data_IF_922918985076
#
_entry.id   IF_922918985076
#
_cell.length_a   1.000
_cell.length_b   1.000
_cell.length_c   1.000
_cell.angle_alpha   90.00
_cell.angle_beta   90.00
_cell.angle_gamma   90.00
#
_symmetry.space_group_name_H-M   'P 1'
#
loop_
_entity.id
_entity.type
_entity.pdbx_description
1 polymer ?
#
# COMPACT_ATOMS: atom_id res chain seq x y z
N UNK A 1 -23.53 3.63 -18.41
CA UNK A 1 -23.12 3.76 -17.19
C UNK A 1 -21.61 2.56 -17.86
N UNK A 2 -20.92 3.08 -17.30
CA UNK A 2 -19.55 3.31 -17.77
C UNK A 2 -18.84 2.57 -16.58
N UNK A 3 -18.90 1.22 -17.08
CA UNK A 3 -18.28 -0.25 -16.56
C UNK A 3 -16.83 -1.09 -16.80
N UNK A 4 -16.30 0.14 -17.11
CA UNK A 4 -14.63 -0.58 -17.32
C UNK A 4 -13.75 0.22 -16.26
N UNK A 5 -13.95 -0.37 -14.73
CA UNK A 5 -12.94 -0.05 -13.66
C UNK A 5 -12.40 -1.03 -13.54
N UNK A 6 -11.10 -1.31 -13.25
CA UNK A 6 -9.83 -1.83 -12.67
C UNK A 6 -9.56 -1.88 -11.27
N UNK A 7 -10.01 -3.04 -10.24
CA UNK A 7 -9.34 -2.34 -9.06
C UNK A 7 -8.66 -3.25 -8.78
N UNK A 8 -7.48 -3.14 -7.90
CA UNK A 8 -6.60 -3.98 -7.42
C UNK A 8 -6.15 -3.55 -5.60
N UNK A 9 -6.44 -4.53 -4.90
CA UNK A 9 -6.11 -4.73 -3.57
C UNK A 9 -5.27 -5.30 -3.01
N UNK A 10 -3.98 -5.72 -3.25
CA UNK A 10 -3.12 -6.98 -3.20
C UNK A 10 -1.73 -6.56 -3.26
N UNK A 11 -1.42 -5.07 -3.93
CA UNK A 11 -0.20 -5.03 -4.63
C UNK A 11 0.53 -4.70 -4.11
N UNK A 12 0.73 -4.16 -2.43
CA UNK A 12 1.93 -4.47 -1.62
C UNK A 12 2.50 -5.75 -1.32
N UNK A 13 2.30 -6.74 -1.84
CA UNK A 13 2.46 -8.38 -1.92
C UNK A 13 3.51 -8.61 -3.15
N UNK A 14 2.74 -7.58 -4.25
CA UNK A 14 3.76 -7.89 -5.22
C UNK A 14 5.31 -7.65 -5.53
N UNK A 15 6.19 -8.65 -5.73
CA UNK A 15 7.82 -8.22 -6.19
C UNK A 15 7.91 -7.19 -6.89
N UNK A 16 6.96 -6.59 -7.92
CA UNK A 16 7.10 -5.58 -8.51
C UNK A 16 5.87 -4.75 -9.03
N UNK A 17 5.01 -4.30 -8.19
CA UNK A 17 3.76 -3.31 -8.38
C UNK A 17 3.84 -2.74 -9.50
N UNK A 18 4.60 -2.14 -10.10
CA UNK A 18 4.79 -1.07 -11.71
C UNK A 18 4.03 -2.40 -12.67
N UNK A 19 4.44 -3.35 -12.58
CA UNK A 19 4.09 -4.20 -13.40
C UNK A 19 2.42 -4.81 -13.31
N UNK A 20 1.93 -4.84 -12.35
CA UNK A 20 0.20 -4.83 -12.13
C UNK A 20 -0.08 -3.87 -12.62
N UNK A 21 0.30 -2.92 -12.13
CA UNK A 21 -0.18 -1.16 -12.54
C UNK A 21 -0.27 -1.07 -13.70
N UNK A 22 0.93 -1.51 -14.91
CA UNK A 22 1.07 -1.41 -16.40
C UNK A 22 0.25 -2.77 -17.13
N UNK A 23 -0.08 -3.48 -16.31
CA UNK A 23 -1.21 -4.40 -17.11
C UNK A 23 -2.93 -3.92 -16.74
N UNK A 24 -2.86 -3.49 -15.92
CA UNK A 24 -4.36 -2.45 -15.48
C UNK A 24 -4.36 -1.67 -16.79
N UNK A 25 -3.30 -0.60 -16.84
CA UNK A 25 -3.15 0.14 -18.18
C UNK A 25 -3.55 -0.27 -19.32
N UNK A 26 -3.38 -1.72 -19.82
CA UNK A 26 -3.39 -2.66 -21.16
C UNK A 26 -4.57 -3.06 -21.17
N UNK A 27 -4.95 -3.55 -20.38
CA UNK A 27 -6.58 -4.13 -20.52
C UNK A 27 -8.00 -3.26 -19.99
N UNK A 28 -7.53 -2.12 -19.64
CA UNK A 28 -8.36 -1.20 -19.24
C UNK A 28 -8.95 -0.32 -21.19
N UNK A 29 -10.12 0.39 -20.99
CA UNK A 29 -10.51 1.00 -22.25
C UNK A 29 -10.55 2.46 -21.91
N UNK A 30 -10.07 3.03 -23.30
CA UNK A 30 -10.16 4.86 -23.19
C UNK A 30 -11.46 5.13 -22.08
N UNK A 31 -10.80 5.91 -21.41
CA UNK A 31 -11.61 6.55 -20.29
C UNK A 31 -11.74 5.39 -19.15
N UNK A 32 -11.51 4.12 -19.14
CA UNK A 32 -11.55 3.21 -18.23
C UNK A 32 -11.06 4.32 -16.87
N UNK A 33 -11.33 3.54 -15.62
CA UNK A 33 -10.55 4.24 -14.02
C UNK A 33 -10.09 2.35 -13.49
N UNK A 34 -8.23 3.00 -13.65
CA UNK A 34 -7.38 1.51 -12.35
C UNK A 34 -7.67 2.84 -10.86
N UNK A 35 -7.93 1.73 -10.13
CA UNK A 35 -7.81 2.03 -8.38
C UNK A 35 -7.31 1.12 -8.01
N UNK A 36 -6.24 1.38 -7.28
CA UNK A 36 -5.35 0.26 -6.36
C UNK A 36 -5.54 0.99 -4.66
N UNK A 37 -6.12 0.03 -4.05
CA UNK A 37 -6.24 0.19 -2.36
C UNK A 37 -5.21 -0.50 -1.56
N UNK A 38 -4.18 -0.43 -0.40
CA UNK A 38 -3.08 -0.44 -0.40
C UNK A 38 -2.93 0.20 1.35
N UNK A 39 -1.99 -0.51 2.21
CA UNK A 39 -1.90 0.13 3.02
C UNK A 39 -0.59 1.22 2.85
N UNK A 40 -0.34 2.50 3.82
CA UNK A 40 0.82 3.50 3.85
C UNK A 40 1.95 3.22 4.51
N UNK A 41 2.54 3.35 4.48
CA UNK A 41 3.73 3.62 5.18
C UNK A 41 3.66 4.31 6.82
N UNK A 42 3.83 4.03 8.00
CA UNK A 42 3.35 4.86 8.77
C UNK A 42 4.65 5.88 9.04
N UNK A 43 3.90 7.01 10.06
CA UNK A 43 4.35 8.03 10.44
C UNK A 43 5.50 7.82 11.78
N UNK A 44 5.35 6.89 12.89
CA UNK A 44 5.39 6.85 14.31
C UNK A 44 7.01 6.03 14.18
N UNK A 45 7.82 6.28 14.63
CA UNK A 45 9.23 5.51 14.40
C UNK A 45 9.28 4.21 14.74
N UNK A 46 8.29 3.43 15.46
CA UNK A 46 8.98 1.96 15.65
C UNK A 46 7.98 1.64 14.72
N UNK A 47 6.90 1.88 14.75
CA UNK A 47 5.95 1.27 13.60
C UNK A 47 6.89 1.23 12.05
N UNK A 48 7.89 2.67 11.52
CA UNK A 48 8.31 2.60 10.61
C UNK A 48 9.37 1.20 10.48
N UNK A 49 10.25 1.23 11.87
CA UNK A 49 10.56 0.21 11.54
C UNK A 49 10.24 -1.61 11.58
N UNK A 50 9.18 -1.64 12.23
CA UNK A 50 8.20 -2.76 11.76
C UNK A 50 8.18 -2.80 10.64
N UNK A 51 7.46 -1.92 10.11
CA UNK A 51 6.64 -2.22 8.44
C UNK A 51 8.22 -2.29 7.96
N UNK A 52 9.21 -1.69 7.87
CA UNK A 52 10.10 -2.03 6.93
C UNK A 52 11.19 -3.26 7.04
N UNK A 53 10.47 -3.99 8.59
CA UNK A 53 11.12 -5.30 8.74
C UNK A 53 10.57 -6.10 7.95
N UNK A 54 8.79 -6.05 7.92
CA UNK A 54 7.81 -6.97 7.46
C UNK A 54 7.22 -7.03 6.42
N UNK A 55 5.99 -5.57 6.16
CA UNK A 55 5.52 -5.53 5.50
C UNK A 55 6.14 -4.53 4.19
N UNK A 56 7.06 -3.65 4.48
CA UNK A 56 7.59 -3.08 3.38
C UNK A 56 6.76 -2.31 2.31
N UNK A 57 5.55 -1.44 3.43
CA UNK A 57 4.62 -0.76 2.57
C UNK A 57 5.08 0.45 2.07
N UNK A 58 4.10 0.72 0.97
CA UNK A 58 4.83 2.29 0.08
C UNK A 58 4.36 2.84 0.43
N UNK A 59 5.12 4.00 0.45
CA UNK A 59 4.46 5.37 0.54
C UNK A 59 3.24 5.89 -0.29
N UNK A 60 2.93 6.68 -0.09
CA UNK A 60 1.88 7.73 -0.82
C UNK A 60 1.92 8.41 -2.24
N UNK A 61 3.42 8.62 -2.19
CA UNK A 61 4.16 9.29 -3.53
C UNK A 61 4.84 8.14 -4.54
N UNK A 62 5.04 6.60 -3.51
CA UNK A 62 5.01 5.77 -4.74
C UNK A 62 3.99 5.14 -5.71
N UNK A 63 3.21 5.20 -4.82
CA UNK A 63 1.50 4.74 -5.31
C UNK A 63 1.24 5.56 -6.54
N UNK A 64 1.63 7.15 -6.30
CA UNK A 64 1.19 8.04 -7.56
C UNK A 64 2.18 8.37 -8.35
N UNK A 65 3.50 7.82 -8.15
CA UNK A 65 4.66 7.95 -9.64
C UNK A 65 4.53 6.43 -10.41
N UNK A 66 4.11 5.41 -9.35
CA UNK A 66 4.02 4.17 -10.11
C UNK A 66 2.12 4.65 -11.62
N UNK A 67 0.89 4.66 -11.34
CA UNK A 67 0.46 5.70 -12.36
C UNK A 67 0.49 6.54 -13.36
N UNK A 68 1.38 7.38 -12.54
CA UNK A 68 2.00 8.62 -13.39
C UNK A 68 3.07 8.27 -14.40
N UNK A 69 4.07 7.08 -13.80
CA UNK A 69 4.55 6.46 -15.13
C UNK A 69 3.86 5.12 -15.99
N UNK A 70 3.30 4.50 -15.14
CA UNK A 70 2.23 3.60 -16.01
C UNK A 70 1.54 4.34 -16.93
N UNK A 71 1.31 5.80 -17.37
CA UNK A 71 0.61 6.93 -18.28
C UNK A 71 -0.80 7.24 -18.04
N UNK A 72 -1.62 6.62 -16.77
CA UNK A 72 -2.73 7.28 -16.24
C UNK A 72 -3.14 8.84 -16.15
N UNK A 73 -3.93 9.14 -16.30
CA UNK A 73 -3.75 10.96 -16.14
C UNK A 73 -4.94 10.98 -14.97
N UNK A 74 -5.34 12.28 -14.20
CA UNK A 74 -6.17 12.90 -13.26
C UNK A 74 -6.00 12.05 -12.19
N UNK A 75 -4.67 11.73 -11.44
CA UNK A 75 -4.37 10.49 -10.71
C UNK A 75 -4.64 11.22 -8.96
N UNK A 76 -5.21 10.06 -8.00
CA UNK A 76 -6.39 11.43 -6.98
C UNK A 76 -6.17 10.12 -5.93
N UNK A 77 -5.28 10.43 -5.32
CA UNK A 77 -4.78 10.08 -3.84
C UNK A 77 -6.35 10.18 -2.39
N UNK A 78 -6.76 9.32 -2.13
CA UNK A 78 -7.97 9.50 -1.27
C UNK A 78 -7.57 8.63 -0.05
N UNK A 79 -7.33 9.12 1.75
CA UNK A 79 -6.67 8.25 2.72
C UNK A 79 -7.87 7.52 2.86
N UNK A 80 -7.50 6.47 3.87
CA UNK A 80 -8.79 5.87 4.34
C UNK A 80 -8.30 5.43 5.74
N UNK A 81 -9.00 6.01 6.56
CA UNK A 81 -8.73 5.80 8.04
C UNK A 81 -9.85 5.56 9.22
N UNK A 82 -9.92 5.50 10.01
CA UNK A 82 -10.77 5.32 11.05
C UNK A 82 -11.22 6.12 11.55
N UNK A 83 -12.79 7.02 11.75
CA UNK A 83 -13.01 8.50 12.39
C UNK A 83 -12.26 8.66 13.59
N UNK A 84 -12.23 7.90 14.28
CA UNK A 84 -11.47 8.31 15.57
C UNK A 84 -9.96 8.75 15.79
N UNK A 85 -9.42 8.97 14.51
CA UNK A 85 -7.99 8.86 14.50
C UNK A 85 -8.13 10.60 14.70
N UNK A 86 -9.04 11.64 14.55
CA UNK A 86 -9.21 12.93 14.72
C UNK A 86 -8.01 13.89 13.71
N UNK A 87 -8.16 13.22 12.65
CA UNK A 87 -6.93 13.81 11.44
C UNK A 87 -5.50 14.13 11.97
N UNK A 88 -4.92 12.72 13.13
CA UNK A 88 -3.63 13.00 13.63
C UNK A 88 -2.79 11.38 13.10
N UNK A 89 -1.75 11.29 12.61
CA UNK A 89 -0.96 9.98 11.97
C UNK A 89 0.22 10.07 13.60
N UNK A 90 0.32 10.89 14.32
CA UNK A 90 1.34 10.47 15.20
C UNK A 90 1.90 9.55 15.32
N UNK A 91 0.63 8.31 15.70
CA UNK A 91 1.14 7.12 16.61
C UNK A 91 1.15 6.10 15.66
N UNK A 92 1.05 5.92 14.17
CA UNK A 92 2.00 4.84 13.95
C UNK A 92 0.94 3.78 13.31
N UNK A 93 0.03 4.12 12.93
CA UNK A 93 -0.69 3.10 12.33
C UNK A 93 -0.94 3.61 11.19
N UNK A 94 -1.45 1.95 10.39
CA UNK A 94 -1.31 1.94 8.79
C UNK A 94 -2.66 2.66 8.54
N UNK A 95 -2.37 3.96 7.93
CA UNK A 95 -3.34 4.13 7.20
C UNK A 95 -3.19 3.50 5.79
N UNK A 96 -4.62 2.96 5.07
CA UNK A 96 -5.02 2.55 3.37
C UNK A 96 -5.07 4.26 2.88
N UNK A 97 -4.80 4.30 1.59
CA UNK A 97 -5.04 4.74 0.77
C UNK A 97 -5.50 4.29 -0.67
N UNK A 98 -6.25 5.07 -1.40
CA UNK A 98 -7.10 4.30 -2.74
C UNK A 98 -6.64 5.94 -4.05
N UNK A 99 -5.78 5.08 -4.37
CA UNK A 99 -5.30 5.64 -5.36
C UNK A 99 -6.03 5.47 -6.85
N UNK A 100 -6.71 6.27 -7.78
CA UNK A 100 -7.25 6.20 -8.62
C UNK A 100 -6.61 6.99 -9.69
N UNK A 101 -6.23 6.56 -11.26
CA UNK A 101 -6.00 7.10 -12.17
C UNK A 101 -7.00 6.89 -13.41
N UNK A 102 -7.31 7.77 -14.65
CA UNK A 102 -7.69 7.39 -16.01
C UNK A 102 -6.65 7.38 -16.96
N UNK A 103 -7.33 5.71 -17.80
CA UNK A 103 -6.63 6.17 -18.85
C UNK A 103 -7.25 6.85 -20.30
N UNK A 104 -5.78 7.71 -20.60
CA UNK A 104 -6.33 8.55 -21.84
C UNK A 104 -6.48 8.23 -22.92
N UNK A 105 -5.88 6.73 -23.11
CA UNK A 105 -5.33 7.09 -24.65
C UNK A 105 -5.15 5.48 -24.72
N UNK A 106 -5.89 4.81 -26.26
CA UNK A 106 -5.55 3.47 -26.68
C UNK A 106 -3.83 3.22 -26.77
N UNK A 107 -3.84 2.16 -26.62
CA UNK A 107 -2.20 0.84 -26.49
C UNK A 107 -1.83 0.89 -25.52
N UNK A 108 -0.60 0.29 -25.31
CA UNK A 108 0.07 -0.05 -24.18
C UNK A 108 0.68 0.98 -23.25
N UNK A 109 0.96 1.00 -22.03
CA UNK A 109 1.74 1.87 -20.90
C UNK A 109 3.10 2.38 -21.61
N UNK A 110 3.10 3.44 -21.37
CA UNK A 110 4.81 4.16 -21.71
C UNK A 110 5.96 3.75 -21.19
N UNK A 111 5.73 2.95 -20.12
CA UNK A 111 6.52 2.62 -18.78
C UNK A 111 6.71 1.13 -19.37
N UNK A 112 8.57 1.28 -19.66
CA UNK A 112 9.26 -0.04 -19.97
C UNK A 112 10.33 -0.45 -18.91
N UNK A 113 9.79 -1.69 -18.55
CA UNK A 113 10.37 -2.58 -17.18
C UNK A 113 11.11 -3.93 -18.13
N UNK A 114 12.02 -3.37 -17.12
CA UNK A 114 13.32 -5.10 -17.91
C UNK A 114 12.76 -6.18 -17.49
N UNK A 115 13.18 -7.13 -18.06
CA UNK A 115 12.92 -8.29 -18.12
C UNK A 115 12.80 -8.72 -16.41
N UNK A 116 12.02 -9.89 -16.06
CA UNK A 116 11.20 -10.02 -15.03
C UNK A 116 12.29 -10.89 -13.82
N UNK A 117 13.21 -10.91 -13.19
CA UNK A 117 14.23 -11.53 -12.84
C UNK A 117 13.57 -11.70 -11.42
N UNK A 118 12.73 -13.38 -11.35
CA UNK A 118 12.78 -13.74 -10.18
C UNK A 118 13.66 -14.67 -9.77
N UNK A 119 14.37 -14.63 -8.94
CA UNK A 119 15.74 -15.35 -8.21
C UNK A 119 15.04 -16.37 -7.46
N UNK A 120 14.56 -17.40 -8.04
CA UNK A 120 13.67 -18.37 -7.38
C UNK A 120 14.82 -19.71 -6.86
N UNK A 121 16.00 -19.70 -7.34
CA UNK A 121 16.79 -20.61 -7.15
C UNK A 121 18.17 -20.29 -6.08
N UNK A 122 17.88 -19.58 -5.35
CA UNK A 122 18.67 -19.28 -3.84
C UNK A 122 18.37 -20.06 -2.65
N UNK A 123 19.21 -21.04 -2.62
CA UNK A 123 18.99 -21.85 -0.77
C UNK A 123 18.60 -20.90 -0.16
N UNK A 124 17.62 -21.50 1.03
CA UNK A 124 16.94 -20.39 2.07
C UNK A 124 17.94 -20.96 2.89
N UNK A 125 18.46 -19.97 3.75
CA UNK A 125 19.50 -20.52 4.93
C UNK A 125 18.34 -20.56 6.62
N UNK A 126 18.39 -21.86 7.06
CA UNK A 126 17.47 -22.17 8.01
C UNK A 126 17.07 -21.71 9.34
N UNK A 127 18.74 -20.97 9.35
CA UNK A 127 19.01 -19.88 10.62
C UNK A 127 18.28 -18.21 10.54
N UNK A 128 18.63 -17.79 9.25
CA UNK A 128 18.31 -16.48 8.65
C UNK A 128 16.25 -17.03 8.66
N UNK A 129 16.10 -17.72 7.86
CA UNK A 129 14.26 -18.39 8.11
C UNK A 129 14.61 -18.42 9.63
N UNK A 130 14.80 -18.76 10.40
CA UNK A 130 13.56 -18.62 11.99
C UNK A 130 13.81 -17.56 12.73
N UNK A 131 15.29 -16.78 12.35
CA UNK A 131 15.26 -15.37 12.53
C UNK A 131 14.11 -14.26 11.73
N UNK A 132 14.12 -14.66 10.84
CA UNK A 132 12.39 -13.73 9.57
C UNK A 132 11.50 -14.17 10.49
N UNK A 133 11.15 -15.26 10.61
CA UNK A 133 9.93 -15.92 11.24
C UNK A 133 9.84 -15.26 12.31
N UNK A 134 10.59 -14.90 13.30
CA UNK A 134 10.70 -14.35 14.76
C UNK A 134 10.22 -13.04 14.80
N UNK A 135 11.40 -12.21 13.87
CA UNK A 135 10.56 -10.89 13.47
C UNK A 135 9.60 -10.47 13.06
N UNK A 136 9.08 -11.44 12.05
CA UNK A 136 7.70 -11.29 11.45
C UNK A 136 6.81 -11.64 12.75
N UNK A 137 6.82 -12.24 12.97
CA UNK A 137 6.02 -12.74 14.05
C UNK A 137 5.34 -11.16 15.58
N UNK A 138 6.58 -10.67 15.85
CA UNK A 138 7.06 -9.85 16.26
C UNK A 138 6.21 -8.85 16.14
N UNK A 139 6.73 -8.30 14.57
CA UNK A 139 6.16 -7.19 13.72
C UNK A 139 4.52 -7.48 13.89
N UNK A 140 4.21 -8.55 13.48
CA UNK A 140 2.71 -9.32 13.43
C UNK A 140 2.06 -8.77 14.76
N UNK A 141 2.57 -9.40 15.83
CA UNK A 141 1.81 -9.29 16.66
C UNK A 141 1.70 -7.28 17.23
N UNK A 142 2.66 -6.98 17.14
CA UNK A 142 3.01 -5.21 16.87
C UNK A 142 0.95 -4.63 16.54
N UNK A 143 1.45 -4.96 15.27
CA UNK A 143 0.31 -4.23 14.32
C UNK A 143 -0.89 -4.75 14.35
N UNK A 144 -1.17 -5.94 15.18
CA UNK A 144 -2.63 -6.87 15.86
C UNK A 144 -2.84 -5.63 17.41
N UNK A 145 -1.53 -5.18 18.17
CA UNK A 145 -1.91 -4.64 19.42
C UNK A 145 -1.93 -3.26 19.53
N UNK A 146 -1.29 -2.17 18.26
CA UNK A 146 -1.43 -0.63 18.42
C UNK A 146 -2.72 -0.50 18.31
N UNK A 147 -3.74 -1.60 16.99
CA UNK A 147 -5.55 -1.16 17.05
C UNK A 147 -6.14 -1.10 18.15
N UNK A 148 -5.66 -1.98 18.97
CA UNK A 148 -6.72 -2.20 20.10
C UNK A 148 -6.07 -1.45 21.19
N UNK A 149 -5.07 -0.53 21.50
CA UNK A 149 -4.79 0.07 21.99
C UNK A 149 -4.98 1.83 21.56
N UNK A 150 -5.58 1.74 20.51
CA UNK A 150 -5.84 3.08 19.85
C UNK A 150 -7.79 3.18 20.07
N UNK A 151 -7.86 2.03 20.00
CA UNK A 151 -9.53 1.77 20.31
C UNK A 151 -9.70 1.72 21.79
N UNK A 152 -9.40 1.20 22.48
CA UNK A 152 -9.37 1.49 24.04
C UNK A 152 -8.91 3.30 24.70
N UNK A 153 -7.92 3.81 23.54
CA UNK A 153 -7.78 4.79 24.22
C UNK A 153 -8.89 6.14 23.61
N UNK A 154 -9.39 5.94 22.54
CA UNK A 154 -10.72 6.41 22.17
C UNK A 154 -11.99 6.41 22.86
N UNK A 155 -12.13 5.07 23.35
CA UNK A 155 -13.12 5.31 24.56
C UNK A 155 -12.79 5.71 25.76
N UNK A 156 -11.84 6.01 25.95
CA UNK A 156 -11.11 6.60 27.33
C UNK A 156 -11.27 8.19 27.07
N UNK A 157 -10.90 8.61 25.86
CA UNK A 157 -10.23 10.17 25.54
C UNK A 157 -12.16 10.90 25.04
N UNK A 158 -12.35 11.69 25.72
CA UNK A 158 -13.11 12.99 25.69
C UNK A 158 -13.18 13.09 24.02
N UNK A 159 -14.44 13.63 23.21
CA UNK A 159 -14.64 13.70 22.05
C UNK A 159 -14.54 15.16 21.75
N UNK A 160 -13.24 15.37 21.17
CA UNK A 160 -12.74 16.82 21.15
C UNK A 160 -10.80 16.93 21.12
N UNK A 161 -10.41 16.04 22.21
CA UNK A 161 -8.66 16.03 21.88
C UNK A 161 -7.81 15.63 21.25
N UNK A 162 -6.63 15.64 20.92
CA UNK A 162 -6.21 14.84 19.72
C UNK A 162 -6.27 13.65 20.62
N UNK A 163 -5.88 12.28 20.21
CA UNK A 163 -5.37 10.99 20.04
C UNK A 163 -3.74 10.35 19.97
#
# INVERSE_FOLDING_TARGET
MDSDSVVILSIEYWPDPQRGIKEAYRVLKIGGKACVIGPVHPTFWLSRFFADMWMLFPKEEEYIEWFQEAGFKDVKLKRIGPKWYRGVRRHGLIMGCSVTGVKPLTGDSPLKLGPKAEDVKKPVNPFMFLLRLILGSIAGAYFVLVPIYMWIKDQIVPKGQPI
#
